data_IF_188708793400
#
_entry.id   IF_188708793400
#
_cell.length_a   1.000
_cell.length_b   1.000
_cell.length_c   1.000
_cell.angle_alpha   90.00
_cell.angle_beta   90.00
_cell.angle_gamma   90.00
#
_symmetry.space_group_name_H-M   'P 1'
#
loop_
_entity.id
_entity.type
_entity.pdbx_description
1 polymer ?
#
# COMPACT_ATOMS: atom_id res chain seq x y z
N UNK A 1 -2.49 30.79 -30.57
CA UNK A 1 -3.02 31.68 -29.10
C UNK A 1 -2.24 31.33 -27.79
N UNK A 2 -1.41 32.47 -27.64
CA UNK A 2 -0.65 31.98 -26.24
C UNK A 2 -1.55 32.17 -24.80
N UNK A 3 -1.45 30.59 -24.09
CA UNK A 3 -1.64 30.11 -22.94
C UNK A 3 -1.57 31.89 -21.88
N UNK A 4 -2.49 32.36 -21.25
CA UNK A 4 -2.52 33.06 -20.30
C UNK A 4 -2.99 32.23 -19.15
N UNK A 5 -1.84 31.89 -18.38
CA UNK A 5 -2.18 31.41 -16.98
C UNK A 5 -2.67 32.23 -15.89
N UNK A 6 -3.13 33.48 -16.11
CA UNK A 6 -3.70 34.40 -14.54
C UNK A 6 -4.75 34.17 -15.27
N UNK A 7 -5.89 33.85 -16.71
CA UNK A 7 -7.04 33.82 -16.82
C UNK A 7 -7.40 32.27 -16.18
N UNK A 8 -6.92 31.63 -16.37
CA UNK A 8 -6.76 29.67 -15.88
C UNK A 8 -7.23 29.78 -14.51
N UNK A 9 -5.97 30.44 -14.04
CA UNK A 9 -5.88 30.37 -12.15
C UNK A 9 -7.52 31.14 -11.99
N UNK A 10 -7.78 32.21 -12.32
CA UNK A 10 -8.76 32.89 -11.58
C UNK A 10 -9.95 31.92 -12.10
N UNK A 11 -10.29 31.37 -13.25
CA UNK A 11 -11.14 30.52 -13.76
C UNK A 11 -11.58 29.15 -12.73
N UNK A 12 -9.88 29.06 -12.02
CA UNK A 12 -10.28 27.43 -11.32
C UNK A 12 -10.43 28.41 -10.25
N UNK A 13 -10.42 29.31 -9.48
CA UNK A 13 -10.69 29.76 -8.37
C UNK A 13 -12.42 30.40 -8.00
N UNK A 14 -12.91 30.65 -8.97
CA UNK A 14 -13.96 30.77 -9.32
C UNK A 14 -15.06 29.80 -9.51
N UNK A 15 -14.72 28.83 -10.32
CA UNK A 15 -14.79 27.22 -10.12
C UNK A 15 -14.76 26.71 -8.54
N UNK A 16 -13.99 27.10 -7.76
CA UNK A 16 -13.81 26.58 -6.10
C UNK A 16 -14.86 26.96 -5.59
N UNK A 17 -15.21 28.51 -6.03
CA UNK A 17 -16.41 28.88 -5.11
C UNK A 17 -17.09 28.57 -5.34
N UNK A 18 -17.83 28.40 -6.85
CA UNK A 18 -18.64 28.27 -7.04
C UNK A 18 -19.31 26.28 -6.51
N UNK A 19 -18.40 26.05 -6.52
CA UNK A 19 -18.31 24.60 -6.11
C UNK A 19 -18.63 24.19 -4.43
N UNK A 20 -18.08 25.28 -3.83
CA UNK A 20 -18.05 25.54 -2.29
C UNK A 20 -19.90 26.15 -1.83
N UNK A 21 -20.59 26.91 -2.85
CA UNK A 21 -21.42 27.00 -2.37
C UNK A 21 -22.64 26.34 -2.86
N UNK A 22 -22.28 24.78 -3.77
CA UNK A 22 -22.82 23.98 -4.17
C UNK A 22 -23.20 24.26 -5.10
N UNK A 23 -22.86 25.30 -5.88
CA UNK A 23 -23.92 25.65 -7.49
C UNK A 23 -22.94 25.26 -8.68
N UNK A 24 -21.80 24.04 -8.45
CA UNK A 24 -21.69 23.13 -9.37
C UNK A 24 -20.58 22.06 -8.69
N UNK A 25 -20.61 21.11 -9.52
CA UNK A 25 -19.67 19.91 -9.09
C UNK A 25 -18.30 19.61 -9.46
N UNK A 26 -17.14 19.85 -8.69
CA UNK A 26 -15.68 19.25 -8.84
C UNK A 26 -15.72 18.05 -9.19
N UNK A 27 -14.62 17.62 -9.98
CA UNK A 27 -13.75 16.42 -9.99
C UNK A 27 -13.01 16.25 -8.27
N UNK A 28 -13.69 15.57 -6.96
CA UNK A 28 -12.89 15.17 -5.96
C UNK A 28 -12.63 13.99 -6.12
N UNK A 29 -11.51 13.86 -5.47
CA UNK A 29 -10.85 12.33 -4.80
C UNK A 29 -10.88 12.75 -3.19
N UNK A 30 -11.54 11.22 -3.01
CA UNK A 30 -11.61 11.62 -1.24
C UNK A 30 -10.56 10.55 -0.87
N UNK A 31 -9.04 11.35 -0.12
CA UNK A 31 -8.62 9.94 0.30
C UNK A 31 -8.69 9.95 2.46
N UNK A 32 -8.71 8.47 2.81
CA UNK A 32 -8.47 8.43 4.10
C UNK A 32 -7.44 8.07 4.42
N UNK A 33 -6.96 9.13 5.38
CA UNK A 33 -5.78 8.51 5.93
C UNK A 33 -5.65 7.22 6.88
N UNK A 34 -5.18 5.81 6.30
CA UNK A 34 -5.15 4.80 7.30
C UNK A 34 -4.20 4.66 8.55
N UNK A 35 -4.46 4.31 9.11
CA UNK A 35 -3.12 3.97 9.84
C UNK A 35 -2.61 3.08 9.82
N UNK A 36 -1.27 2.90 9.73
CA UNK A 36 0.09 1.96 9.55
C UNK A 36 -0.74 0.57 10.01
N UNK A 37 -0.52 -0.59 9.06
CA UNK A 37 -0.33 -2.02 9.52
C UNK A 37 0.53 -2.45 10.17
N UNK A 38 0.26 -2.96 11.40
CA UNK A 38 0.82 -3.81 12.37
C UNK A 38 1.03 -5.33 11.82
N UNK A 39 1.98 -6.10 11.83
CA UNK A 39 1.81 -7.54 11.81
C UNK A 39 2.85 -7.91 12.64
N UNK A 40 2.43 -9.28 13.20
CA UNK A 40 3.10 -9.87 14.31
C UNK A 40 4.09 -10.83 14.08
N UNK A 41 5.01 -11.21 14.96
CA UNK A 41 5.70 -12.41 14.69
C UNK A 41 5.27 -14.02 14.23
N UNK A 42 4.10 -14.04 14.85
CA UNK A 42 3.24 -15.61 14.97
C UNK A 42 2.33 -15.26 13.63
N UNK A 43 1.96 -13.95 13.01
CA UNK A 43 1.14 -13.86 12.04
C UNK A 43 1.99 -14.07 10.92
N UNK A 44 3.46 -13.34 10.97
CA UNK A 44 4.17 -13.76 9.87
C UNK A 44 4.50 -15.31 9.20
N UNK A 45 4.50 -15.94 10.51
CA UNK A 45 4.87 -17.37 10.35
C UNK A 45 3.55 -18.48 10.03
N UNK A 46 2.31 -17.62 10.28
CA UNK A 46 1.68 -18.52 9.67
C UNK A 46 0.95 -18.72 8.57
N UNK A 47 0.75 -17.14 7.60
CA UNK A 47 0.94 -16.79 7.03
C UNK A 47 2.08 -17.90 5.79
N UNK A 48 3.24 -17.41 6.26
CA UNK A 48 3.99 -18.69 5.45
C UNK A 48 3.60 -20.10 5.40
N UNK A 49 3.28 -20.47 6.66
CA UNK A 49 2.98 -21.97 7.12
C UNK A 49 1.49 -21.92 5.98
N UNK A 50 0.55 -21.22 5.99
CA UNK A 50 -0.62 -21.36 4.80
C UNK A 50 -0.01 -21.17 3.60
N UNK A 51 0.70 -20.99 2.76
CA UNK A 51 1.36 -20.43 1.63
C UNK A 51 2.38 -21.80 1.42
N UNK A 52 2.85 -23.50 2.45
CA UNK A 52 3.72 -24.11 2.41
C UNK A 52 5.41 -24.20 1.84
N UNK A 53 5.54 -22.42 2.43
CA UNK A 53 6.87 -22.41 1.94
C UNK A 53 7.55 -22.29 3.24
N UNK A 54 8.74 -22.78 2.79
CA UNK A 54 10.05 -22.56 3.71
C UNK A 54 10.21 -21.20 4.06
N UNK A 55 10.73 -20.58 4.86
CA UNK A 55 11.49 -19.24 5.25
C UNK A 55 12.14 -18.65 4.16
N UNK A 56 13.77 -19.31 3.25
CA UNK A 56 13.83 -18.78 2.42
C UNK A 56 13.29 -18.55 1.09
N UNK A 57 12.48 -19.54 0.40
CA UNK A 57 11.36 -18.95 -0.19
C UNK A 57 10.11 -18.18 -0.01
N UNK A 58 9.62 -18.06 1.10
CA UNK A 58 8.71 -16.61 1.19
C UNK A 58 9.55 -15.58 1.49
N UNK A 59 11.18 -15.49 1.78
CA UNK A 59 11.58 -14.56 1.51
C UNK A 59 11.81 -13.85 0.31
N UNK A 60 12.46 -15.18 -0.70
CA UNK A 60 12.25 -14.63 -2.06
C UNK A 60 11.14 -14.56 -2.57
N UNK A 61 10.00 -14.65 -2.74
CA UNK A 61 8.77 -14.49 -2.96
C UNK A 61 8.34 -12.77 -2.27
N UNK A 62 8.88 -13.05 -1.56
CA UNK A 62 8.32 -11.27 -1.08
C UNK A 62 10.17 -9.86 -1.05
N UNK A 63 10.73 -10.89 -2.00
CA UNK A 63 12.26 -9.73 -2.31
C UNK A 63 12.70 -9.32 -1.51
N UNK A 64 12.82 -10.42 0.00
CA UNK A 64 13.66 -9.68 1.08
C UNK A 64 14.94 -10.69 1.62
N UNK A 65 15.66 -10.26 1.73
CA UNK A 65 16.49 -10.92 2.71
C UNK A 65 16.26 -12.18 3.49
N UNK A 66 16.97 -13.51 3.23
CA UNK A 66 16.26 -14.04 4.28
C UNK A 66 16.38 -14.20 5.75
N UNK A 67 17.01 -13.90 5.85
CA UNK A 67 18.14 -13.08 7.08
C UNK A 67 16.89 -12.24 7.84
N UNK A 68 16.06 -11.06 7.20
CA UNK A 68 15.27 -9.93 7.13
C UNK A 68 13.90 -10.89 7.24
N UNK A 69 13.41 -12.00 7.00
CA UNK A 69 12.55 -12.58 6.78
C UNK A 69 12.62 -13.41 8.28
N UNK A 70 13.49 -14.23 8.38
CA UNK A 70 13.81 -14.50 9.67
C UNK A 70 13.45 -13.79 10.95
N UNK A 71 14.16 -12.40 11.14
CA UNK A 71 14.30 -11.74 12.36
C UNK A 71 12.93 -11.24 12.43
N UNK A 72 11.91 -11.11 11.54
CA UNK A 72 10.35 -11.18 11.44
C UNK A 72 9.91 -11.33 12.38
N UNK A 73 9.86 -13.26 11.68
CA UNK A 73 9.07 -14.41 12.48
C UNK A 73 9.97 -14.65 13.90
N UNK A 74 10.61 -14.02 14.26
CA UNK A 74 11.70 -14.00 15.20
C UNK A 74 10.86 -13.16 16.70
N UNK A 75 10.66 -11.95 15.68
CA UNK A 75 10.21 -11.00 16.49
C UNK A 75 11.25 -10.10 16.88
N UNK A 76 12.19 -10.06 16.49
CA UNK A 76 13.58 -9.53 16.56
C UNK A 76 13.70 -7.92 15.64
N UNK A 77 13.01 -7.97 14.84
CA UNK A 77 12.88 -6.71 13.92
C UNK A 77 11.44 -7.03 13.44
N UNK A 78 10.74 -5.45 13.16
CA UNK A 78 9.97 -5.74 12.53
C UNK A 78 9.81 -5.11 11.50
N UNK A 79 8.30 -5.76 10.43
CA UNK A 79 8.47 -4.97 8.46
C UNK A 79 8.49 -4.26 8.75
N UNK A 80 8.84 -2.90 7.59
CA UNK A 80 8.62 -2.01 7.57
C UNK A 80 6.83 -1.81 6.82
N UNK A 81 6.42 -0.65 6.52
CA UNK A 81 4.64 -0.22 6.36
C UNK A 81 4.37 -1.35 4.98
N UNK A 82 4.98 -0.87 4.19
CA UNK A 82 4.87 -1.82 2.79
C UNK A 82 4.70 -3.33 2.94
N UNK A 83 6.15 -3.97 3.67
CA UNK A 83 6.34 -5.27 3.59
C UNK A 83 4.87 -5.62 4.76
N UNK A 84 4.79 -5.06 5.98
CA UNK A 84 3.11 -5.06 6.20
C UNK A 84 2.37 -5.37 5.71
N UNK A 85 1.76 -4.37 4.96
CA UNK A 85 0.95 -4.36 4.05
C UNK A 85 0.98 -5.58 2.69
N UNK A 86 1.92 -6.14 2.31
CA UNK A 86 2.33 -6.85 1.25
C UNK A 86 1.45 -8.54 1.98
N UNK A 87 2.57 -8.67 3.58
CA UNK A 87 2.03 -9.60 4.21
C UNK A 87 0.77 -9.63 4.70
N UNK A 88 -0.22 -8.68 4.81
CA UNK A 88 -1.67 -8.49 5.15
C UNK A 88 -2.42 -8.96 3.81
N UNK A 89 -1.89 -8.75 2.79
CA UNK A 89 -2.51 -8.69 1.46
C UNK A 89 -2.33 -10.09 1.22
N UNK A 90 -1.29 -10.90 1.19
CA UNK A 90 -0.98 -12.56 0.81
C UNK A 90 -1.68 -13.33 2.13
N UNK A 91 -2.05 -12.96 3.19
CA UNK A 91 -3.16 -13.56 4.35
C UNK A 91 -4.16 -13.72 3.72
N UNK A 92 -4.93 -12.49 3.31
CA UNK A 92 -6.16 -12.51 2.42
C UNK A 92 -6.61 -12.88 1.36
N UNK A 93 -5.36 -12.62 0.73
CA UNK A 93 -5.30 -13.01 -1.02
C UNK A 93 -4.42 -13.90 -1.42
N UNK A 94 -4.26 -15.21 -0.93
CA UNK A 94 -3.22 -16.02 -1.17
C UNK A 94 -2.32 -15.63 -2.90
N UNK A 95 -3.55 -15.74 -4.02
CA UNK A 95 -2.67 -15.11 -5.51
C UNK A 95 -2.03 -13.92 -5.54
N UNK A 96 -1.93 -13.54 -4.20
CA UNK A 96 -0.73 -12.13 -4.26
C UNK A 96 0.59 -12.67 -4.57
N UNK A 97 0.93 -13.84 -4.11
CA UNK A 97 2.03 -14.62 -3.90
C UNK A 97 2.53 -14.78 -6.14
N UNK A 98 1.27 -14.85 -6.49
CA UNK A 98 1.73 -15.45 -7.43
C UNK A 98 1.98 -14.34 -8.47
N UNK A 99 0.84 -13.18 -8.04
CA UNK A 99 1.38 -11.67 -8.85
C UNK A 99 2.54 -11.49 -8.49
N UNK A 100 2.97 -11.23 -7.12
CA UNK A 100 5.02 -11.16 -6.77
C UNK A 100 5.92 -11.68 -7.88
N UNK A 101 5.60 -13.18 -8.09
CA UNK A 101 6.24 -13.68 -8.72
C UNK A 101 6.49 -13.13 -10.39
N UNK A 102 5.43 -12.51 -11.00
CA UNK A 102 4.80 -12.32 -12.20
C UNK A 102 5.55 -10.91 -12.39
N UNK A 103 5.93 -10.19 -11.23
CA UNK A 103 6.56 -8.87 -11.46
C UNK A 103 8.37 -8.99 -12.24
#
# INVERSE_FOLDING_TARGET
MKRNLFAELTEGMDALAAEREGKMTLRKVEVRVLQPIDVTAEEIKAVRAAAHASQAVMARRLRVNVRTYQNWEQGTAKPNTQAAVLIKLVEKHPETLQMLEAL
#
